data_IF_223236198856
#
_entry.id   IF_223236198856
#
_cell.length_a   1.000
_cell.length_b   1.000
_cell.length_c   1.000
_cell.angle_alpha   90.00
_cell.angle_beta   90.00
_cell.angle_gamma   90.00
#
_symmetry.space_group_name_H-M   'P 1'
#
loop_
_entity.id
_entity.type
_entity.pdbx_description
1 polymer ?
#
# COMPACT_ATOMS: atom_id res chain seq x y z
N UNK A 1 35.26 33.36 -0.41
CA UNK A 1 34.58 33.40 0.82
C UNK A 1 33.67 32.04 0.87
N UNK A 2 33.48 31.28 2.15
CA UNK A 2 32.25 29.91 2.15
C UNK A 2 31.42 30.24 3.10
N UNK A 3 30.07 30.40 2.17
CA UNK A 3 29.19 31.10 3.47
C UNK A 3 28.70 29.68 3.80
N UNK A 4 28.86 29.61 5.29
CA UNK A 4 28.38 28.33 6.01
C UNK A 4 27.01 28.49 6.60
N UNK A 5 25.83 27.88 5.73
CA UNK A 5 24.80 28.46 6.58
C UNK A 5 24.31 27.25 7.44
N UNK A 6 23.92 28.25 8.73
CA UNK A 6 23.54 27.30 9.96
C UNK A 6 22.21 26.43 10.18
N UNK A 7 22.87 24.73 10.24
CA UNK A 7 21.15 24.38 10.08
C UNK A 7 20.55 24.78 11.50
N UNK A 8 19.08 25.31 11.40
CA UNK A 8 18.39 25.52 12.80
C UNK A 8 17.56 24.50 13.39
N UNK A 9 18.19 23.58 13.80
CA UNK A 9 17.57 22.11 14.43
C UNK A 9 16.71 23.04 15.31
N UNK A 10 15.39 22.78 14.69
CA UNK A 10 14.14 23.63 16.33
C UNK A 10 13.51 22.06 16.84
N UNK A 11 14.34 21.78 18.32
CA UNK A 11 14.05 21.16 18.80
C UNK A 11 12.50 21.51 19.84
N UNK A 12 11.37 20.55 19.02
CA UNK A 12 10.21 20.11 20.06
C UNK A 12 10.78 19.60 21.09
N UNK A 13 10.76 19.92 22.20
CA UNK A 13 10.49 19.30 23.65
C UNK A 13 9.64 19.49 23.46
N UNK A 14 8.42 17.96 23.56
CA UNK A 14 7.36 18.08 24.31
C UNK A 14 7.38 17.34 25.55
N UNK A 15 7.09 18.03 26.32
CA UNK A 15 7.11 18.36 28.28
C UNK A 15 5.57 17.69 28.21
N UNK A 16 5.70 16.14 28.27
CA UNK A 16 4.64 15.04 28.38
C UNK A 16 4.44 15.58 29.97
N UNK A 17 3.56 16.47 30.37
CA UNK A 17 2.91 16.18 32.12
C UNK A 17 1.86 14.80 32.40
N UNK A 18 2.33 13.66 32.53
CA UNK A 18 1.42 12.68 32.88
C UNK A 18 0.94 13.31 33.92
N UNK A 19 -0.39 13.73 33.72
CA UNK A 19 -1.47 13.88 35.44
C UNK A 19 -1.95 12.67 35.30
N UNK A 20 -1.54 11.46 36.40
CA UNK A 20 -2.17 10.63 37.23
C UNK A 20 -3.69 11.08 37.44
N UNK A 21 -4.64 11.08 36.65
CA UNK A 21 -6.24 10.97 36.99
C UNK A 21 -6.86 9.64 37.46
N UNK A 22 -7.02 9.82 38.72
CA UNK A 22 -7.99 8.37 39.05
C UNK A 22 -8.69 7.82 38.19
N UNK A 23 -8.54 6.52 37.91
CA UNK A 23 -9.44 5.83 36.67
C UNK A 23 -10.58 5.42 36.70
N UNK A 24 -11.35 6.78 35.96
CA UNK A 24 -12.50 6.62 35.33
C UNK A 24 -12.13 6.05 34.15
N UNK A 25 -12.79 4.81 34.27
CA UNK A 25 -13.39 3.86 33.32
C UNK A 25 -13.89 4.44 31.89
N UNK A 26 -13.11 4.98 30.83
CA UNK A 26 -13.58 5.75 30.04
C UNK A 26 -14.19 4.63 28.99
N UNK A 27 -15.56 4.48 29.10
CA UNK A 27 -16.55 3.74 28.98
C UNK A 27 -16.50 3.70 26.96
N UNK A 28 -16.40 4.81 27.11
CA UNK A 28 -16.31 6.17 25.22
C UNK A 28 -15.20 6.24 24.71
N UNK A 29 -14.24 4.81 25.00
CA UNK A 29 -12.96 4.85 24.49
C UNK A 29 -13.29 4.54 23.35
N UNK A 30 -12.43 5.27 21.86
CA UNK A 30 -12.49 5.13 20.46
C UNK A 30 -11.15 4.91 20.26
N UNK A 31 -11.05 3.61 19.07
CA UNK A 31 -9.92 3.09 18.13
C UNK A 31 -9.76 3.68 17.26
N UNK A 32 -9.58 4.80 17.38
CA UNK A 32 -9.07 5.82 16.05
C UNK A 32 -7.41 6.20 15.92
N UNK A 33 -7.49 5.33 14.74
CA UNK A 33 -6.14 5.12 14.61
C UNK A 33 -5.15 5.73 13.17
N UNK A 34 -3.98 6.25 13.20
CA UNK A 34 -2.83 6.32 12.09
C UNK A 34 -2.43 4.59 11.91
N UNK A 35 -2.10 4.58 10.68
CA UNK A 35 -1.59 3.35 10.35
C UNK A 35 -0.66 3.47 9.59
N UNK A 36 0.48 2.62 9.53
CA UNK A 36 1.74 2.53 8.51
C UNK A 36 2.26 1.01 8.73
N UNK A 37 2.37 0.78 7.07
CA UNK A 37 2.19 -0.55 6.61
C UNK A 37 3.54 -0.80 5.29
N UNK A 38 3.99 -1.70 6.12
CA UNK A 38 5.22 -2.23 4.68
C UNK A 38 4.59 -4.07 4.24
N UNK A 39 4.49 -3.88 2.69
CA UNK A 39 4.09 -4.67 2.32
C UNK A 39 5.30 -5.83 1.09
N UNK A 40 5.22 -6.77 1.13
CA UNK A 40 5.61 -7.69 -0.17
C UNK A 40 4.50 -7.77 -1.31
N UNK A 41 5.09 -6.92 -2.42
CA UNK A 41 3.85 -7.02 -3.72
C UNK A 41 4.00 -8.45 -4.27
N UNK A 42 2.88 -9.04 -4.73
CA UNK A 42 2.59 -10.10 -5.65
C UNK A 42 2.12 -9.71 -6.64
N UNK A 43 2.42 -10.19 -8.34
CA UNK A 43 1.44 -9.82 -9.36
C UNK A 43 0.76 -11.60 -9.64
N UNK A 44 -0.34 -11.54 -9.58
CA UNK A 44 -1.26 -12.71 -9.64
C UNK A 44 -1.81 -11.98 -11.26
N UNK A 45 -1.77 -13.19 -11.86
CA UNK A 45 -2.43 -13.56 -13.20
C UNK A 45 -1.57 -12.99 -14.18
N UNK A 46 -0.35 -13.16 -14.58
CA UNK A 46 0.65 -13.16 -15.35
C UNK A 46 0.25 -13.63 -16.94
N UNK A 47 0.81 -12.78 -17.82
CA UNK A 47 0.79 -13.35 -19.03
C UNK A 47 1.71 -14.27 -19.16
N UNK A 48 1.77 -15.32 -19.97
CA UNK A 48 3.11 -16.37 -20.30
C UNK A 48 4.46 -15.52 -19.95
N UNK A 49 5.54 -16.00 -19.86
CA UNK A 49 6.66 -15.23 -19.70
C UNK A 49 7.19 -14.23 -18.43
N UNK A 50 6.07 -13.58 -18.19
CA UNK A 50 6.15 -12.68 -17.22
C UNK A 50 6.68 -13.12 -16.18
N UNK A 51 7.79 -12.63 -15.02
CA UNK A 51 8.47 -13.18 -13.82
C UNK A 51 8.58 -11.94 -12.68
N UNK A 52 8.13 -12.13 -11.97
CA UNK A 52 8.83 -10.99 -11.26
C UNK A 52 10.46 -11.29 -10.31
N UNK A 53 11.39 -10.25 -10.60
CA UNK A 53 12.27 -10.52 -10.26
C UNK A 53 12.14 -9.59 -9.02
N UNK A 54 13.46 -9.06 -8.27
CA UNK A 54 13.82 -8.22 -7.40
C UNK A 54 12.45 -8.48 -6.26
N UNK A 55 12.56 -7.35 -5.35
CA UNK A 55 12.17 -7.10 -4.00
C UNK A 55 10.95 -6.00 -4.11
N UNK A 56 9.92 -6.20 -4.73
CA UNK A 56 8.96 -5.25 -4.92
C UNK A 56 7.85 -5.31 -3.91
N UNK A 57 7.72 -4.22 -3.54
CA UNK A 57 7.56 -3.51 -2.09
C UNK A 57 5.96 -2.69 -2.55
N UNK A 58 5.35 -2.30 -1.15
CA UNK A 58 4.55 -1.58 -1.15
C UNK A 58 5.13 -0.79 0.50
N UNK A 59 4.60 0.72 0.98
CA UNK A 59 4.39 0.94 2.05
C UNK A 59 3.02 2.38 1.77
N UNK A 60 2.59 1.62 2.68
CA UNK A 60 1.36 2.67 2.86
C UNK A 60 1.01 3.22 4.72
N UNK A 61 0.04 4.19 4.62
CA UNK A 61 0.43 4.95 5.69
C UNK A 61 -1.10 5.66 5.53
N UNK A 62 -2.14 5.96 6.84
CA UNK A 62 -3.37 6.96 6.87
C UNK A 62 -3.65 6.49 7.93
N UNK A 63 -4.93 7.12 8.20
CA UNK A 63 -5.96 7.07 9.34
C UNK A 63 -6.96 6.50 9.04
N UNK A 64 -7.70 5.97 9.88
CA UNK A 64 -8.75 5.35 10.42
C UNK A 64 -9.65 5.95 11.35
N UNK A 65 -11.20 6.27 11.34
CA UNK A 65 -12.11 6.78 12.22
C UNK A 65 -12.76 5.06 12.18
N UNK A 66 -12.65 5.03 13.75
CA UNK A 66 -13.29 4.07 14.25
C UNK A 66 -14.68 4.34 14.98
N UNK A 67 -15.75 3.52 14.66
CA UNK A 67 -17.33 3.47 14.68
C UNK A 67 -17.91 2.12 15.78
N UNK A 68 -17.41 2.09 16.57
CA UNK A 68 -18.22 0.75 17.38
C UNK A 68 -19.58 0.52 17.30
N UNK A 69 -20.06 -0.52 16.75
CA UNK A 69 -21.35 -1.04 17.06
C UNK A 69 -21.96 -1.87 17.89
N UNK A 70 -21.24 -1.83 19.14
CA UNK A 70 -21.76 -2.35 20.44
C UNK A 70 -21.27 -1.52 21.39
N UNK A 71 -21.95 -1.59 22.53
CA UNK A 71 -21.62 -1.35 24.00
C UNK A 71 -20.04 -1.56 24.81
N UNK A 72 -19.66 -2.96 23.98
CA UNK A 72 -18.72 -3.48 24.96
C UNK A 72 -17.51 -2.51 23.74
N UNK A 73 -17.71 -2.25 22.51
CA UNK A 73 -17.18 -1.52 22.04
C UNK A 73 -15.88 -2.83 21.33
N UNK A 74 -15.74 -3.76 21.09
CA UNK A 74 -15.52 -5.01 20.76
C UNK A 74 -15.78 -5.31 19.36
N UNK A 75 -16.51 -4.60 18.80
CA UNK A 75 -17.03 -4.83 17.47
C UNK A 75 -17.00 -3.57 16.79
N UNK A 76 -16.59 -3.40 15.56
CA UNK A 76 -16.58 -1.95 15.21
C UNK A 76 -16.75 -1.68 13.56
N UNK A 77 -16.87 -0.39 12.79
CA UNK A 77 -16.61 -0.55 11.59
C UNK A 77 -15.80 0.53 11.59
N UNK A 78 -14.29 0.54 11.13
CA UNK A 78 -13.43 1.38 10.52
C UNK A 78 -13.57 2.10 8.72
N UNK A 79 -13.98 3.14 9.28
CA UNK A 79 -13.77 4.13 7.66
C UNK A 79 -12.35 4.85 7.87
N UNK A 80 -11.59 4.78 6.74
CA UNK A 80 -10.12 5.80 6.66
C UNK A 80 -9.89 6.62 4.99
N UNK A 81 -8.86 7.10 5.30
CA UNK A 81 -7.98 7.15 4.39
C UNK A 81 -6.83 7.45 4.35
N UNK A 82 -6.06 7.07 3.07
CA UNK A 82 -4.31 7.09 3.52
C UNK A 82 -3.93 6.85 1.62
N UNK A 83 -2.51 6.91 2.16
CA UNK A 83 -1.69 7.08 0.66
C UNK A 83 -1.26 5.51 0.56
N UNK A 84 -0.88 5.25 -0.48
CA UNK A 84 -0.14 3.97 -0.62
C UNK A 84 0.86 4.46 -1.77
N UNK A 85 1.94 4.19 -1.81
CA UNK A 85 3.23 3.78 -2.98
C UNK A 85 3.64 2.44 -2.99
N UNK A 86 3.23 2.06 -4.25
CA UNK A 86 3.77 0.74 -4.91
C UNK A 86 4.75 0.64 -5.73
N UNK A 87 5.92 -0.61 -5.69
CA UNK A 87 6.58 -0.53 -6.74
C UNK A 87 6.63 -2.06 -7.40
N UNK A 88 6.43 -2.38 -8.51
CA UNK A 88 6.62 -3.73 -9.04
C UNK A 88 7.65 -4.23 -10.22
N UNK A 89 8.73 -5.16 -9.65
CA UNK A 89 9.66 -5.26 -10.53
C UNK A 89 9.53 -6.83 -11.51
N UNK A 90 9.53 -6.54 -12.57
CA UNK A 90 9.28 -7.56 -13.67
C UNK A 90 10.15 -7.54 -14.85
N UNK A 91 10.05 -8.50 -15.82
CA UNK A 91 10.56 -8.63 -16.78
C UNK A 91 9.57 -8.02 -17.82
N UNK A 92 8.54 -7.07 -17.93
CA UNK A 92 7.62 -6.90 -18.76
C UNK A 92 8.54 -4.91 -19.03
N UNK A 93 8.61 -4.86 -20.00
CA UNK A 93 9.25 -3.90 -20.50
C UNK A 93 8.02 -3.13 -21.29
N UNK A 94 7.89 -1.88 -20.67
CA UNK A 94 7.21 -0.89 -21.56
C UNK A 94 7.77 -0.08 -22.16
N UNK A 95 7.48 0.35 -23.44
CA UNK A 95 8.02 1.00 -24.36
C UNK A 95 6.95 2.35 -24.89
N UNK A 96 7.27 3.26 -24.94
CA UNK A 96 6.60 4.66 -25.38
C UNK A 96 6.85 4.82 -26.49
N UNK A 97 5.47 4.71 -27.62
CA UNK A 97 5.58 4.87 -29.52
C UNK A 97 4.71 5.87 -29.73
N UNK A 98 5.04 6.58 -31.12
CA UNK A 98 4.12 6.84 -31.50
C UNK A 98 2.70 6.72 -31.57
N UNK A 99 2.31 5.74 -31.44
CA UNK A 99 1.06 4.89 -31.43
C UNK A 99 0.54 4.62 -30.43
N UNK A 100 1.18 4.85 -29.30
CA UNK A 100 0.96 4.42 -27.60
C UNK A 100 1.99 3.54 -26.42
N UNK A 101 1.47 2.83 -25.99
CA UNK A 101 2.54 2.16 -25.08
C UNK A 101 2.52 0.87 -25.28
N UNK A 102 4.15 0.45 -25.82
CA UNK A 102 4.27 -1.39 -26.23
C UNK A 102 4.78 -2.08 -25.27
N UNK A 103 4.20 -3.17 -25.01
CA UNK A 103 4.40 -3.91 -23.74
C UNK A 103 5.25 -5.50 -24.25
N UNK A 104 6.23 -5.47 -23.97
CA UNK A 104 7.23 -6.64 -24.49
C UNK A 104 7.72 -7.61 -23.67
N UNK A 105 8.03 -9.22 -23.43
CA UNK A 105 8.71 -10.11 -22.08
C UNK A 105 9.96 -9.88 -22.69
N UNK A 106 11.07 -9.18 -21.51
CA UNK A 106 12.43 -9.30 -21.81
C UNK A 106 12.34 -10.86 -21.98
N UNK A 107 13.37 -11.45 -22.87
CA UNK A 107 14.10 -12.71 -22.50
C UNK A 107 15.51 -12.65 -21.39
N UNK A 108 15.78 -13.62 -20.92
CA UNK A 108 16.88 -14.16 -19.76
C UNK A 108 18.63 -13.41 -20.76
N UNK A 109 18.22 -13.11 -21.41
CA UNK A 109 19.85 -12.88 -22.17
C UNK A 109 19.52 -11.56 -21.99
N UNK A 110 18.48 -10.41 -22.11
CA UNK A 110 18.35 -8.96 -22.08
C UNK A 110 18.84 -8.71 -20.55
N UNK A 111 20.43 -8.15 -20.66
CA UNK A 111 20.69 -7.47 -19.34
C UNK A 111 20.26 -6.02 -18.84
N UNK A 112 19.65 -5.96 -17.86
CA UNK A 112 19.23 -4.75 -17.55
C UNK A 112 19.23 -4.42 -16.06
N UNK A 113 19.31 -3.57 -15.59
CA UNK A 113 19.46 -2.84 -13.93
C UNK A 113 18.23 -2.71 -13.20
N UNK A 114 17.16 -2.20 -14.17
CA UNK A 114 15.95 -2.07 -13.30
C UNK A 114 14.92 -1.71 -14.38
N UNK A 115 14.16 -2.37 -14.32
CA UNK A 115 12.52 -2.71 -14.96
C UNK A 115 11.62 -2.90 -14.08
N UNK A 116 10.56 -2.12 -13.46
CA UNK A 116 9.55 -1.74 -12.71
C UNK A 116 8.81 -0.91 -13.22
N UNK A 117 7.09 -0.97 -12.43
CA UNK A 117 6.47 0.04 -12.58
C UNK A 117 5.92 0.42 -11.10
N UNK A 118 6.11 1.85 -10.97
CA UNK A 118 4.90 2.49 -9.37
C UNK A 118 3.96 2.78 -9.79
N UNK A 119 3.33 2.61 -8.81
CA UNK A 119 1.71 3.60 -8.84
C UNK A 119 1.58 4.32 -7.22
N UNK A 120 1.59 5.19 -7.22
CA UNK A 120 0.60 6.26 -6.31
C UNK A 120 -0.72 6.36 -6.42
N UNK A 121 -1.00 6.06 -4.80
CA UNK A 121 -2.55 5.20 -4.66
C UNK A 121 -2.60 6.31 -3.40
N UNK A 122 -4.18 6.87 -4.10
CA UNK A 122 -5.01 7.34 -2.80
C UNK A 122 -5.86 6.16 -2.16
N UNK A 123 -6.02 5.53 -0.94
CA UNK A 123 -6.57 4.92 -0.49
C UNK A 123 -8.19 4.99 0.40
N UNK A 124 -9.12 4.36 0.49
CA UNK A 124 -9.97 4.34 1.67
C UNK A 124 -10.57 2.85 1.62
N UNK A 125 -9.89 2.46 3.24
CA UNK A 125 -10.02 1.47 3.74
C UNK A 125 -11.82 1.22 4.25
N UNK A 126 -12.69 0.38 4.16
CA UNK A 126 -13.56 -0.06 4.84
C UNK A 126 -13.50 -1.15 5.00
N UNK A 127 -13.25 -1.27 7.01
CA UNK A 127 -12.80 -2.45 7.52
C UNK A 127 -13.99 -3.37 8.71
N UNK A 128 -14.76 -4.14 8.76
CA UNK A 128 -15.24 -4.87 9.61
C UNK A 128 -14.02 -5.38 11.01
N UNK A 129 -14.25 -4.73 11.89
CA UNK A 129 -13.12 -5.09 12.75
C UNK A 129 -13.31 -5.29 14.32
N UNK A 130 -12.70 -6.94 14.40
CA UNK A 130 -12.79 -7.46 15.55
C UNK A 130 -12.11 -7.49 16.64
N UNK A 131 -12.20 -6.99 18.12
CA UNK A 131 -11.26 -7.08 18.68
C UNK A 131 -11.40 -7.69 19.89
N UNK A 132 -10.72 -8.25 21.05
CA UNK A 132 -10.71 -8.11 22.72
C UNK A 132 -10.35 -7.45 23.44
N UNK A 133 -9.93 -5.97 22.93
CA UNK A 133 -9.89 -5.01 23.89
C UNK A 133 -10.83 -4.47 25.28
N UNK A 134 -10.30 -3.76 26.13
CA UNK A 134 -11.34 -3.09 27.44
C UNK A 134 -10.46 -1.93 27.56
N UNK A 135 -11.17 -1.19 28.47
CA UNK A 135 -10.54 0.31 28.46
C UNK A 135 -9.22 -0.25 29.31
N UNK A 136 -9.09 -0.75 29.92
CA UNK A 136 -8.04 -1.72 30.58
C UNK A 136 -6.88 -2.20 30.42
N UNK A 137 -6.62 -2.75 29.32
CA UNK A 137 -6.42 -4.24 28.46
C UNK A 137 -5.54 -3.37 26.57
N UNK A 138 -4.28 -3.30 27.20
CA UNK A 138 -3.70 -2.55 25.70
C UNK A 138 -3.19 -3.73 25.13
N UNK A 139 -3.19 -4.96 25.60
CA UNK A 139 -3.00 -6.04 24.35
C UNK A 139 -3.98 -7.02 24.32
N UNK A 140 -4.49 -6.97 23.62
CA UNK A 140 -5.51 -7.99 22.80
C UNK A 140 -5.37 -8.32 21.14
N UNK A 141 -5.78 -9.26 20.81
CA UNK A 141 -6.12 -9.58 19.63
C UNK A 141 -6.92 -8.97 18.85
N UNK A 142 -6.67 -8.57 17.32
CA UNK A 142 -7.40 -8.11 16.44
C UNK A 142 -8.01 -8.66 15.24
N UNK A 143 -8.87 -9.05 14.32
CA UNK A 143 -9.50 -9.27 13.37
C UNK A 143 -10.01 -8.07 12.35
N UNK A 144 -9.70 -7.63 11.31
CA UNK A 144 -9.89 -6.70 11.02
C UNK A 144 -10.45 -7.29 9.50
N UNK A 145 -11.64 -6.97 8.51
CA UNK A 145 -11.96 -7.77 7.24
C UNK A 145 -12.77 -6.71 6.63
N UNK A 146 -12.23 -6.55 5.08
CA UNK A 146 -12.97 -5.37 4.71
C UNK A 146 -12.41 -5.23 3.20
N UNK A 147 -12.96 -4.02 2.40
CA UNK A 147 -12.60 -3.51 1.20
C UNK A 147 -11.41 -2.57 1.64
N UNK A 148 -10.96 -1.88 0.37
CA UNK A 148 -9.84 -1.18 0.30
C UNK A 148 -10.29 -0.52 -1.48
N UNK A 149 -10.99 0.60 -1.64
CA UNK A 149 -11.05 1.32 -2.28
C UNK A 149 -9.45 2.31 -2.78
N UNK A 150 -8.95 2.42 -4.02
CA UNK A 150 -8.15 2.98 -4.30
C UNK A 150 -8.27 3.89 -5.65
N UNK A 151 -7.33 4.97 -5.81
CA UNK A 151 -7.28 5.63 -7.08
C UNK A 151 -6.32 6.34 -6.68
N UNK A 152 -5.83 5.41 -7.98
CA UNK A 152 -4.39 6.16 -8.44
C UNK A 152 -3.97 7.17 -9.40
N UNK A 153 -3.11 8.31 -8.18
CA UNK A 153 -3.19 9.64 -8.79
C UNK A 153 -1.88 9.82 -9.62
N UNK A 154 -0.82 8.82 -9.93
CA UNK A 154 0.37 8.81 -10.64
C UNK A 154 0.89 7.25 -10.79
N UNK A 155 1.64 6.68 -11.89
CA UNK A 155 1.93 5.82 -12.27
C UNK A 155 3.09 5.24 -13.39
N UNK A 156 4.39 5.25 -12.77
CA UNK A 156 5.40 5.35 -13.84
C UNK A 156 6.14 4.06 -13.83
N UNK A 157 6.19 3.93 -15.03
CA UNK A 157 7.38 2.62 -16.09
C UNK A 157 8.42 3.27 -15.97
N UNK A 158 9.36 2.76 -15.31
CA UNK A 158 10.93 2.58 -15.12
C UNK A 158 11.97 1.61 -15.66
N UNK A 159 12.45 2.04 -16.64
CA UNK A 159 13.61 0.90 -17.20
C UNK A 159 14.86 1.65 -17.13
N UNK A 160 16.28 0.73 -16.93
CA UNK A 160 17.24 1.15 -16.78
C UNK A 160 18.21 0.06 -17.22
N UNK A 161 18.94 0.27 -17.93
CA UNK A 161 20.00 -0.73 -18.29
C UNK A 161 21.49 -0.05 -18.67
N UNK A 162 22.71 -0.30 -18.85
CA UNK A 162 23.76 0.34 -19.11
C UNK A 162 24.15 1.34 -20.35
N UNK A 163 23.04 1.14 -21.20
CA UNK A 163 23.10 2.27 -22.33
C UNK A 163 21.87 2.76 -22.29
N UNK A 164 20.69 2.78 -21.19
CA UNK A 164 19.78 3.23 -21.50
C UNK A 164 19.16 3.81 -20.06
N UNK A 165 18.44 4.67 -20.33
CA UNK A 165 17.17 5.54 -18.69
C UNK A 165 15.96 5.83 -18.99
N UNK A 166 15.13 5.38 -19.35
CA UNK A 166 13.60 5.24 -19.52
C UNK A 166 12.44 5.24 -18.36
N UNK A 167 11.86 6.44 -18.84
CA UNK A 167 10.79 6.73 -17.40
C UNK A 167 9.74 7.17 -17.82
N UNK A 168 8.38 7.20 -18.06
CA UNK A 168 7.55 7.69 -18.32
C UNK A 168 6.30 7.48 -17.79
N UNK A 169 5.54 8.19 -17.64
CA UNK A 169 4.08 8.02 -16.73
C UNK A 169 2.85 6.94 -17.59
N UNK A 170 2.49 5.57 -17.23
CA UNK A 170 1.67 5.03 -17.59
C UNK A 170 0.53 4.80 -17.73
N UNK A 171 -0.47 5.13 -19.26
CA UNK A 171 -1.66 5.93 -19.23
C UNK A 171 -2.60 4.62 -18.80
N UNK A 172 -1.88 3.79 -19.38
CA UNK A 172 -2.70 2.27 -19.28
C UNK A 172 -2.90 1.46 -17.91
N UNK A 173 -2.26 2.19 -17.03
CA UNK A 173 -2.64 1.80 -15.32
C UNK A 173 -4.06 2.06 -15.18
N UNK A 174 -5.52 1.14 -14.65
CA UNK A 174 -6.76 1.54 -14.07
C UNK A 174 -6.92 2.52 -13.50
N UNK A 175 -7.24 3.51 -12.73
CA UNK A 175 -7.26 4.80 -12.14
C UNK A 175 -7.45 4.36 -11.03
N UNK A 176 -9.06 3.80 -11.01
CA UNK A 176 -9.95 3.46 -10.08
C UNK A 176 -9.47 1.33 -9.98
N UNK A 177 -9.17 1.02 -8.45
CA UNK A 177 -9.21 0.20 -8.15
C UNK A 177 -10.04 -0.52 -6.68
N UNK A 178 -10.25 -1.80 -6.60
CA UNK A 178 -10.90 -2.40 -5.29
C UNK A 178 -10.21 -3.74 -5.32
N UNK A 179 -9.97 -3.94 -3.88
CA UNK A 179 -9.80 -5.07 -3.40
C UNK A 179 -10.04 -5.54 -2.03
N UNK A 180 -10.11 -6.78 -1.34
CA UNK A 180 -10.57 -6.71 -0.17
C UNK A 180 -9.34 -6.89 0.57
N UNK A 181 -9.22 -7.00 1.71
CA UNK A 181 -8.09 -7.05 2.97
C UNK A 181 -8.10 -7.57 4.14
N UNK A 182 -7.59 -7.99 4.78
CA UNK A 182 -7.51 -9.06 6.13
C UNK A 182 -6.43 -8.31 6.92
N UNK A 183 -6.25 -7.89 7.89
CA UNK A 183 -5.53 -7.46 9.29
C UNK A 183 -5.86 -8.73 10.36
N UNK A 184 -4.47 -9.07 11.12
CA UNK A 184 -4.97 -10.38 11.65
C UNK A 184 -3.52 -9.98 12.88
N UNK A 185 -3.64 -9.09 14.12
CA UNK A 185 -3.00 -9.40 15.23
C UNK A 185 -2.99 -9.72 16.45
N UNK A 186 -2.10 -9.14 17.16
CA UNK A 186 -1.92 -8.90 18.56
C UNK A 186 -0.88 -7.74 18.97
N UNK A 187 -1.78 -7.02 19.94
CA UNK A 187 -1.18 -6.20 20.35
C UNK A 187 -0.57 -5.17 19.45
N UNK A 188 0.76 -5.11 19.56
CA UNK A 188 1.45 -3.83 17.97
C UNK A 188 1.76 -4.50 16.77
N UNK A 189 1.98 -5.83 16.28
CA UNK A 189 2.30 -6.66 15.79
C UNK A 189 0.59 -6.81 14.42
N UNK A 190 0.47 -6.53 13.60
CA UNK A 190 -0.35 -7.28 12.83
C UNK A 190 0.05 -7.93 11.34
N UNK A 191 -0.15 -8.37 10.77
CA UNK A 191 -0.36 -9.19 9.61
C UNK A 191 -1.04 -8.43 8.65
N UNK A 192 -0.73 -8.44 7.81
CA UNK A 192 -1.62 -7.53 6.63
C UNK A 192 -1.87 -8.33 5.15
N UNK A 193 -2.87 -8.17 4.58
CA UNK A 193 -3.28 -9.18 3.40
C UNK A 193 -4.11 -8.27 2.30
N UNK A 194 -3.64 -7.78 1.31
CA UNK A 194 -4.84 -7.52 0.83
C UNK A 194 -4.33 -8.03 -0.92
N UNK A 195 -5.64 -8.11 -1.56
CA UNK A 195 -6.12 -8.85 -2.82
C UNK A 195 -6.65 -8.08 -3.86
N UNK A 196 -5.94 -7.89 -4.99
CA UNK A 196 -6.86 -6.88 -5.75
C UNK A 196 -7.71 -7.58 -6.38
N UNK A 197 -9.02 -7.05 -6.61
CA UNK A 197 -10.28 -7.79 -7.64
C UNK A 197 -10.56 -7.28 -8.52
N UNK A 198 -9.83 -5.77 -8.94
CA UNK A 198 -9.79 -5.27 -10.43
C UNK A 198 -8.16 -5.37 -10.35
N UNK A 199 -7.86 -5.29 -12.03
CA UNK A 199 -6.99 -5.56 -12.94
C UNK A 199 -6.56 -4.33 -12.49
N UNK A 200 -5.03 -4.28 -13.18
CA UNK A 200 -3.82 -2.96 -12.36
C UNK A 200 -3.79 -2.28 -13.66
N UNK A 201 -3.90 -3.00 -15.21
CA UNK A 201 -3.94 -1.91 -16.21
C UNK A 201 -5.58 -2.14 -16.49
N UNK A 202 -5.73 -1.16 -17.55
CA UNK A 202 -7.19 -0.97 -18.29
C UNK A 202 -7.21 -2.26 -19.22
N UNK A 203 -8.34 -2.19 -19.30
CA UNK A 203 -9.34 -3.63 -20.17
C UNK A 203 -8.54 -3.40 -21.84
N UNK A 204 -8.21 -4.69 -22.39
CA UNK A 204 -7.47 -4.44 -23.66
C UNK A 204 -6.39 -4.65 -23.77
N UNK A 205 -5.62 -3.81 -22.43
CA UNK A 205 -4.11 -3.81 -22.63
C UNK A 205 -3.50 -5.26 -23.25
N UNK A 206 -2.40 -5.31 -23.98
CA UNK A 206 -1.49 -6.77 -24.22
C UNK A 206 -0.18 -6.54 -24.62
N UNK A 207 0.31 -7.78 -24.38
CA UNK A 207 1.92 -7.87 -24.97
C UNK A 207 2.09 -7.58 -26.79
N UNK A 208 3.38 -7.40 -27.18
CA UNK A 208 2.89 -7.35 -28.35
C UNK A 208 2.93 -8.36 -29.30
N UNK A 209 2.93 -9.82 -28.39
CA UNK A 209 2.50 -11.06 -28.67
C UNK A 209 0.85 -11.72 -28.54
N UNK A 210 0.50 -10.32 -28.16
CA UNK A 210 -1.48 -10.92 -28.22
C UNK A 210 -1.74 -11.43 -27.09
N UNK A 211 -0.98 -11.36 -25.80
CA UNK A 211 -1.20 -12.17 -24.96
C UNK A 211 -2.27 -10.83 -23.64
N UNK A 212 -3.02 -10.80 -23.17
CA UNK A 212 -3.75 -9.89 -22.20
C UNK A 212 -2.73 -9.74 -20.66
N UNK A 213 -2.99 -8.60 -20.57
CA UNK A 213 -2.45 -8.35 -19.17
C UNK A 213 -2.97 -7.63 -18.43
N UNK A 214 -3.29 -8.67 -17.09
CA UNK A 214 -4.42 -8.91 -16.51
C UNK A 214 -4.04 -8.89 -15.00
N UNK A 215 -2.83 -8.40 -14.75
CA UNK A 215 -2.29 -8.10 -13.82
C UNK A 215 -3.20 -7.92 -12.08
N UNK A 216 -2.87 -8.94 -11.42
CA UNK A 216 -3.87 -8.94 -9.99
C UNK A 216 -2.84 -8.64 -8.79
N UNK A 217 -2.66 -7.74 -8.08
CA UNK A 217 -1.70 -7.17 -7.05
C UNK A 217 -2.07 -7.95 -5.65
N UNK A 218 -1.19 -8.72 -5.41
CA UNK A 218 -1.50 -9.52 -3.78
C UNK A 218 -0.55 -8.73 -2.78
N UNK A 219 -0.98 -8.12 -2.07
CA UNK A 219 0.10 -7.69 -0.89
C UNK A 219 0.17 -8.35 0.40
N UNK A 220 1.16 -8.93 1.04
CA UNK A 220 1.72 -9.16 2.05
C UNK A 220 2.32 -8.91 2.85
N UNK A 221 1.81 -8.46 4.52
CA UNK A 221 3.32 -7.59 5.25
C UNK A 221 2.67 -7.07 6.06
N UNK A 222 3.28 -5.93 7.18
CA UNK A 222 2.99 -5.85 8.24
C UNK A 222 2.51 -4.16 8.36
N UNK A 223 1.10 -4.18 9.30
CA UNK A 223 0.50 -2.98 9.20
C UNK A 223 0.56 -2.84 10.83
N UNK A 224 1.10 -1.48 11.41
CA UNK A 224 1.23 -0.77 12.39
C UNK A 224 -0.01 -0.07 13.01
N UNK A 225 -0.51 -0.16 13.82
CA UNK A 225 -1.33 0.79 14.32
C UNK A 225 -1.04 1.65 15.48
N UNK A 226 -1.08 3.14 15.33
CA UNK A 226 -0.99 4.30 16.33
C UNK A 226 -2.01 4.72 16.82
N UNK A 227 -2.32 4.65 18.29
CA UNK A 227 -3.56 5.25 18.56
C UNK A 227 -2.99 6.95 19.06
#
# INVERSE_FOLDING_TARGET
>A
MKRYLPFLILGFTITLWAQENPEVEDLKYLEDQFYLGITYNLILNKPEGVTQGNFSYGLEGGFIKDIPLNSRRNFGIGVGLGYAYNTYYTNLFVNETVSGLEYTVLDSDVSYKRNKLDTHVIEMPIELRWRTSTPSVYKFWRVYAGMKLGYIVGSRSKFVSNSAKISFNNSDIRNFRYGVMLNLGYSTFNVHAYYALSNLFNDGVSTVEGDSIEFRPLRIGIIFYIL
#
